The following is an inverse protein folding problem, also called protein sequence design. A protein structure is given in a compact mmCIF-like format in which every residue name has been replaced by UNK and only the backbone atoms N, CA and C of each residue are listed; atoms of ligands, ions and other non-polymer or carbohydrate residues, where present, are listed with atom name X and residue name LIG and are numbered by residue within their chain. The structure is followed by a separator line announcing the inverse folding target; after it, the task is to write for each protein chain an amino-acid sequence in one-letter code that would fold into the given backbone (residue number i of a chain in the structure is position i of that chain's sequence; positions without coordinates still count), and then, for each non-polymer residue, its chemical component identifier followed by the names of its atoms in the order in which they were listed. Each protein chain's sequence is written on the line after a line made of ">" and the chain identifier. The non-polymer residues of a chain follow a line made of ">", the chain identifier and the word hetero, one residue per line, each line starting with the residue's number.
data_IF_152457033743
#
_entry.id   IF_152457033743
#
_cell.length_a   1.000
_cell.length_b   1.000
_cell.length_c   1.000
_cell.angle_alpha   90.00
_cell.angle_beta   90.00
_cell.angle_gamma   90.00
#
_symmetry.space_group_name_H-M   'P 1'
#
loop_
_entity.id
_entity.type
_entity.pdbx_description
1 polymer ?
#
# COMPACT_ATOMS: atom_id res chain seq x y z
N UNK A 1 -5.43 -60.76 10.17
CA UNK A 1 -3.95 -60.91 9.43
C UNK A 1 -3.91 -60.55 7.89
N UNK A 2 -2.95 -58.99 7.33
CA UNK A 2 -1.72 -58.58 8.31
C UNK A 2 -1.18 -57.56 6.79
N UNK A 3 -1.04 -56.56 7.42
CA UNK A 3 -0.33 -55.91 8.04
C UNK A 3 -0.81 -54.32 8.42
N UNK A 4 0.14 -53.30 9.45
CA UNK A 4 -0.10 -52.34 8.98
C UNK A 4 0.89 -51.60 8.44
N UNK A 5 1.25 -50.46 7.82
CA UNK A 5 2.49 -49.46 7.66
C UNK A 5 1.72 -48.27 7.49
N UNK A 6 2.05 -47.17 8.34
CA UNK A 6 1.95 -45.72 8.09
C UNK A 6 3.08 -44.62 7.12
N UNK A 7 2.91 -44.69 6.35
CA UNK A 7 3.76 -43.60 5.70
C UNK A 7 3.61 -41.99 5.49
N UNK A 8 4.98 -41.18 6.33
CA UNK A 8 4.98 -39.73 6.53
C UNK A 8 6.06 -39.17 5.20
N UNK A 9 5.99 -38.55 4.95
CA UNK A 9 6.84 -37.70 3.75
C UNK A 9 6.36 -37.72 3.08
N UNK A 10 6.47 -36.35 1.97
CA UNK A 10 7.28 -35.20 1.84
C UNK A 10 6.95 -34.03 1.05
N UNK A 11 7.37 -32.88 1.82
CA UNK A 11 6.69 -31.98 1.18
C UNK A 11 8.46 -30.77 1.05
N UNK A 12 8.23 -30.02 -0.12
CA UNK A 12 9.60 -29.48 -0.60
C UNK A 12 10.29 -29.55 -2.18
N UNK A 13 10.00 -29.53 -2.93
CA UNK A 13 10.12 -29.01 -4.18
C UNK A 13 10.31 -27.79 -5.03
N UNK A 14 10.95 -26.47 -4.39
CA UNK A 14 11.38 -25.39 -5.43
C UNK A 14 12.22 -24.79 -4.68
N UNK A 15 13.26 -25.48 -4.40
CA UNK A 15 14.51 -24.21 -3.54
C UNK A 15 15.72 -25.07 -3.91
N UNK A 16 16.11 -25.23 -5.25
CA UNK A 16 17.98 -25.79 -5.41
C UNK A 16 18.06 -24.88 -6.81
N UNK A 17 18.40 -23.82 -6.78
CA UNK A 17 19.05 -23.04 -7.79
C UNK A 17 19.68 -21.83 -7.51
N UNK A 18 19.93 -21.17 -6.27
CA UNK A 18 20.87 -20.08 -5.80
C UNK A 18 22.31 -20.34 -4.91
N UNK A 19 22.14 -21.74 -4.78
CA UNK A 19 23.21 -21.95 -4.00
C UNK A 19 24.58 -22.54 -4.76
N UNK A 20 24.95 -22.21 -5.94
CA UNK A 20 25.68 -22.98 -6.94
C UNK A 20 27.29 -21.53 -7.37
N UNK A 21 26.78 -20.48 -6.93
CA UNK A 21 28.09 -19.05 -7.31
C UNK A 21 28.89 -19.44 -5.99
N UNK A 22 28.55 -19.14 -5.01
CA UNK A 22 29.51 -19.04 -4.04
C UNK A 22 30.54 -20.28 -3.62
N UNK A 23 30.86 -21.17 -4.07
CA UNK A 23 31.52 -22.35 -3.08
C UNK A 23 32.51 -22.70 -4.41
N UNK A 24 33.18 -21.71 -5.26
CA UNK A 24 34.77 -22.08 -6.45
C UNK A 24 35.51 -21.30 -6.08
N UNK A 25 35.61 -20.37 -4.25
CA UNK A 25 36.63 -19.54 -4.09
C UNK A 25 37.60 -19.90 -3.27
N UNK A 26 37.56 -21.20 -3.13
CA UNK A 26 38.45 -21.93 -1.77
C UNK A 26 39.12 -22.89 -2.13
N UNK A 27 39.62 -23.27 -3.31
CA UNK A 27 40.82 -24.03 -3.06
C UNK A 27 42.05 -23.92 -4.47
N UNK A 28 42.78 -23.21 -3.96
CA UNK A 28 44.18 -23.06 -4.76
C UNK A 28 45.01 -23.32 -3.44
N UNK A 29 46.20 -24.27 -2.78
CA UNK A 29 47.41 -24.19 -2.41
C UNK A 29 48.81 -23.81 -2.89
N UNK A 30 49.44 -22.71 -2.26
CA UNK A 30 50.64 -22.57 -2.64
C UNK A 30 51.39 -22.85 -1.39
N UNK A 31 52.42 -23.60 -1.02
CA UNK A 31 53.55 -23.86 -0.90
C UNK A 31 54.86 -22.81 -1.23
N UNK A 32 55.20 -22.18 -0.53
CA UNK A 32 56.92 -21.35 -0.87
C UNK A 32 57.07 -19.86 -0.46
N UNK A 33 58.17 -20.19 0.51
CA UNK A 33 59.42 -19.12 0.70
C UNK A 33 59.19 -17.66 0.24
N UNK A 34 59.01 -16.52 1.20
CA UNK A 34 60.00 -15.76 1.20
C UNK A 34 59.51 -14.52 0.02
N UNK A 35 58.56 -13.26 0.09
CA UNK A 35 58.76 -12.24 0.11
C UNK A 35 57.99 -11.32 0.77
N UNK A 36 58.71 -9.86 1.21
CA UNK A 36 57.49 -8.76 1.68
C UNK A 36 57.07 -7.83 0.39
N UNK A 37 55.54 -8.37 0.56
CA UNK A 37 54.45 -7.22 -0.41
C UNK A 37 53.48 -7.11 0.08
N UNK A 38 53.34 -5.57 -0.31
CA UNK A 38 51.92 -5.04 0.48
C UNK A 38 51.05 -4.97 -0.90
N UNK A 39 49.82 -5.70 -0.45
CA UNK A 39 48.54 -5.44 -1.29
C UNK A 39 47.47 -4.53 -1.07
N UNK A 40 47.20 -3.38 -2.20
CA UNK A 40 45.75 -2.86 -2.08
C UNK A 40 44.53 -4.06 -2.53
N UNK A 41 43.64 -3.99 -1.76
CA UNK A 41 42.63 -4.36 -2.57
C UNK A 41 41.79 -3.08 -2.44
N UNK A 42 40.90 -2.97 -3.79
CA UNK A 42 39.81 -2.18 -4.10
C UNK A 42 38.80 -3.00 -4.56
N UNK A 43 37.13 -2.45 -3.70
CA UNK A 43 35.65 -2.97 -3.96
C UNK A 43 35.40 -1.69 -4.20
N UNK A 44 34.66 -1.85 -5.96
CA UNK A 44 33.99 -0.48 -6.39
C UNK A 44 32.92 -0.08 -5.61
N UNK A 45 32.36 -1.41 -4.82
CA UNK A 45 31.05 -1.38 -3.91
C UNK A 45 30.83 -0.69 -2.36
N UNK A 46 31.99 -0.54 -2.10
CA UNK A 46 32.21 0.21 -0.61
C UNK A 46 33.31 0.77 -0.32
N UNK A 47 33.33 1.99 -0.04
CA UNK A 47 34.45 2.98 0.18
C UNK A 47 35.12 2.35 1.35
N UNK A 48 35.83 1.74 1.57
CA UNK A 48 36.79 1.11 2.66
C UNK A 48 38.42 1.58 2.20
N UNK A 49 39.49 2.41 2.92
CA UNK A 49 40.88 2.01 2.72
C UNK A 49 41.19 1.16 4.04
N UNK A 50 41.90 0.18 4.16
CA UNK A 50 42.86 0.40 5.16
C UNK A 50 43.94 -0.15 4.50
N UNK A 51 45.29 0.72 5.93
CA UNK A 51 46.71 0.34 5.40
C UNK A 51 47.30 -0.68 6.69
N UNK A 52 48.22 -1.63 6.26
CA UNK A 52 48.61 -1.70 7.00
C UNK A 52 49.85 -1.58 7.25
N UNK A 53 50.58 -0.93 8.72
CA UNK A 53 51.83 -0.97 8.95
C UNK A 53 52.38 -2.04 9.90
N UNK A 54 53.39 -2.94 9.66
CA UNK A 54 53.85 -4.05 10.21
C UNK A 54 55.44 -2.51 10.80
N UNK A 55 55.59 -2.94 12.29
CA UNK A 55 57.06 -2.75 13.02
C UNK A 55 57.90 -4.00 13.14
N UNK A 56 58.91 -3.63 12.83
CA UNK A 56 60.36 -5.46 13.48
C UNK A 56 60.15 -5.48 14.43
N UNK A 57 60.18 -6.49 15.31
CA UNK A 57 60.56 -6.98 16.72
C UNK A 57 59.85 -6.50 17.68
N UNK A 58 58.77 -7.36 18.50
CA UNK A 58 59.07 -8.25 19.30
C UNK A 58 57.56 -8.85 19.56
N UNK A 59 57.68 -9.90 20.42
CA UNK A 59 56.36 -10.41 20.70
C UNK A 59 54.79 -9.72 21.98
N UNK A 60 54.20 -9.48 21.44
CA UNK A 60 52.85 -8.88 22.21
C UNK A 60 51.37 -9.56 21.20
N UNK A 61 50.47 -9.62 21.73
CA UNK A 61 49.18 -10.35 20.58
C UNK A 61 48.13 -9.24 19.93
N UNK A 62 48.64 -9.66 18.40
CA UNK A 62 48.28 -8.72 17.70
C UNK A 62 46.33 -7.84 18.12
N UNK A 63 46.52 -6.48 18.46
CA UNK A 63 45.54 -5.84 19.09
C UNK A 63 44.12 -5.24 17.55
N UNK A 64 43.45 -6.59 17.01
CA UNK A 64 42.52 -5.52 16.48
C UNK A 64 41.43 -4.48 16.48
N UNK A 65 41.94 -3.71 15.67
CA UNK A 65 40.89 -2.77 15.73
C UNK A 65 40.15 -2.55 14.67
N UNK A 66 38.97 -3.24 14.62
CA UNK A 66 37.64 -3.05 13.62
C UNK A 66 37.02 -1.64 13.58
N UNK A 67 37.92 -0.49 13.29
CA UNK A 67 36.92 0.78 12.88
C UNK A 67 35.76 0.71 12.13
N UNK A 68 34.45 -0.20 12.13
CA UNK A 68 33.38 0.03 11.46
C UNK A 68 33.10 1.71 11.34
N UNK A 69 32.60 2.29 10.19
CA UNK A 69 32.40 3.43 9.61
C UNK A 69 30.83 3.31 9.91
N UNK A 70 30.44 3.71 11.40
CA UNK A 70 28.82 3.78 11.02
C UNK A 70 28.19 5.33 10.71
N UNK A 71 27.44 4.27 9.44
CA UNK A 71 26.55 5.58 8.85
C UNK A 71 25.75 6.24 9.60
N UNK A 72 25.24 7.30 9.55
CA UNK A 72 24.09 8.40 10.19
C UNK A 72 23.44 8.19 10.99
N UNK A 73 22.14 6.94 10.81
CA UNK A 73 21.50 6.45 10.75
C UNK A 73 21.42 5.89 11.74
N UNK A 74 22.26 5.19 12.52
CA UNK A 74 22.05 3.84 13.36
C UNK A 74 22.31 4.37 14.61
N UNK A 75 22.83 5.56 15.33
CA UNK A 75 22.64 6.10 16.81
C UNK A 75 21.59 5.12 17.38
N UNK A 76 20.42 5.27 17.17
CA UNK A 76 18.99 5.35 17.92
C UNK A 76 18.74 4.25 18.89
N UNK A 77 19.67 2.96 18.22
CA UNK A 77 19.32 1.71 18.28
C UNK A 77 20.76 0.53 18.99
N UNK A 78 21.92 1.54 19.43
CA UNK A 78 22.96 0.57 20.15
C UNK A 78 23.36 0.97 21.63
N UNK A 79 21.98 1.45 21.80
CA UNK A 79 21.55 1.73 23.15
C UNK A 79 21.07 0.05 24.15
N UNK A 80 19.93 -0.29 23.05
CA UNK A 80 19.58 -1.71 23.94
C UNK A 80 20.52 -2.77 23.57
N UNK A 81 21.15 -2.80 23.15
CA UNK A 81 22.31 -4.24 22.47
C UNK A 81 23.58 -4.71 23.57
N UNK A 82 24.06 -3.19 23.72
CA UNK A 82 24.53 -3.71 25.51
C UNK A 82 24.64 -4.08 26.90
N UNK A 83 22.98 -4.60 26.95
CA UNK A 83 23.00 -4.97 27.79
C UNK A 83 22.62 -6.33 28.12
N UNK A 84 22.16 -7.09 27.11
CA UNK A 84 22.09 -8.81 26.24
C UNK A 84 23.53 -9.63 26.85
N UNK A 85 24.89 -9.22 27.01
CA UNK A 85 26.49 -9.53 25.84
C UNK A 85 27.23 -9.46 27.34
N UNK A 86 26.48 -9.17 28.66
CA UNK A 86 27.39 -9.65 30.03
C UNK A 86 27.10 -10.77 30.54
N UNK A 87 27.50 -11.73 31.27
CA UNK A 87 27.34 -12.49 32.37
C UNK A 87 26.98 -13.56 31.85
N UNK A 88 27.38 -14.62 31.55
CA UNK A 88 28.03 -15.63 31.97
C UNK A 88 29.06 -16.46 31.56
N UNK A 89 30.03 -16.25 31.37
CA UNK A 89 31.68 -17.11 31.86
C UNK A 89 31.90 -17.09 32.91
N UNK A 90 31.48 -18.50 34.00
CA UNK A 90 32.04 -19.24 35.00
C UNK A 90 32.87 -20.00 34.33
N UNK A 91 34.12 -20.59 35.28
CA UNK A 91 35.07 -21.03 35.25
C UNK A 91 34.91 -22.14 35.24
N UNK A 92 35.60 -23.48 34.44
CA UNK A 92 35.68 -24.75 34.61
C UNK A 92 36.94 -25.06 34.90
N UNK A 93 37.93 -25.37 36.34
CA UNK A 93 38.37 -26.40 36.47
C UNK A 93 39.96 -25.59 36.72
N UNK A 94 39.97 -25.68 37.81
CA UNK A 94 41.84 -26.26 38.57
C UNK A 94 42.29 -26.78 39.61
N UNK A 95 41.56 -27.68 39.83
CA UNK A 95 42.06 -28.87 40.59
C UNK A 95 43.55 -28.56 41.03
N UNK A 96 44.19 -28.54 42.15
CA UNK A 96 45.62 -28.85 42.49
C UNK A 96 45.54 -30.27 43.29
N UNK A 97 46.38 -30.67 43.30
CA UNK A 97 46.77 -32.07 44.19
C UNK A 97 47.43 -31.92 45.60
N UNK A 98 46.98 -32.74 46.46
CA UNK A 98 47.99 -33.38 48.07
C UNK A 98 47.18 -34.93 48.00
N UNK A 99 48.31 -35.34 48.26
CA UNK A 99 48.21 -37.37 48.63
C UNK A 99 47.79 -37.64 50.28
N UNK A 100 47.14 -38.61 49.91
CA UNK A 100 47.52 -39.35 50.48
C UNK A 100 46.49 -40.65 50.61
N UNK A 101 47.43 -41.96 50.32
CA UNK A 101 46.42 -43.34 50.32
C UNK A 101 45.61 -44.46 49.88
N UNK A 102 46.12 -45.17 49.37
CA UNK A 102 44.36 -46.10 49.40
C UNK A 102 44.16 -47.11 47.96
N UNK A 103 45.15 -47.77 47.29
CA UNK A 103 44.70 -49.23 46.91
C UNK A 103 44.28 -48.86 45.62
N UNK A 104 44.54 -50.20 44.61
CA UNK A 104 44.42 -50.27 43.31
C UNK A 104 43.33 -50.74 42.86
N UNK A 105 42.47 -50.57 41.74
CA UNK A 105 41.66 -51.33 40.70
C UNK A 105 42.02 -50.36 38.82
N UNK A 106 42.63 -51.19 37.99
CA UNK A 106 42.45 -51.15 36.88
C UNK A 106 41.69 -51.40 35.90
N UNK A 107 41.54 -50.48 34.75
CA UNK A 107 41.28 -50.11 33.64
C UNK A 107 42.15 -50.18 32.24
N UNK A 108 41.88 -50.77 31.19
CA UNK A 108 42.81 -50.59 30.14
C UNK A 108 42.75 -49.47 28.91
N UNK A 109 43.89 -49.20 28.37
CA UNK A 109 44.27 -48.12 27.44
C UNK A 109 42.94 -48.40 26.24
N UNK A 110 43.22 -46.40 25.49
CA UNK A 110 43.22 -46.95 24.30
C UNK A 110 41.97 -45.42 23.93
N UNK A 111 42.62 -44.36 23.96
CA UNK A 111 41.58 -43.72 22.52
C UNK A 111 42.97 -42.67 21.70
N UNK A 112 42.69 -42.42 20.74
CA UNK A 112 43.52 -41.07 19.78
C UNK A 112 43.29 -40.20 19.72
N UNK A 113 43.82 -38.56 20.04
CA UNK A 113 43.03 -37.53 19.60
C UNK A 113 42.21 -37.49 18.64
N UNK A 114 41.77 -35.74 18.52
CA UNK A 114 40.66 -35.78 17.78
C UNK A 114 41.36 -34.52 17.61
N UNK A 115 41.46 -33.88 16.36
CA UNK A 115 41.63 -32.24 16.32
C UNK A 115 39.99 -31.13 16.41
N UNK A 116 40.47 -30.51 16.93
CA UNK A 116 39.28 -29.39 17.04
C UNK A 116 39.48 -27.83 16.52
N UNK A 117 39.12 -28.50 14.80
CA UNK A 117 39.00 -26.80 14.34
C UNK A 117 38.19 -26.07 15.00
N UNK A 118 38.26 -25.19 15.56
CA UNK A 118 36.95 -24.10 15.70
C UNK A 118 36.26 -23.03 14.54
N UNK A 119 35.34 -23.35 14.02
CA UNK A 119 35.26 -22.58 12.96
C UNK A 119 34.51 -21.55 13.47
N UNK A 120 34.85 -20.46 13.25
CA UNK A 120 33.72 -19.47 13.91
C UNK A 120 33.16 -18.33 12.41
N UNK A 121 32.27 -18.63 11.76
CA UNK A 121 31.56 -18.63 10.98
C UNK A 121 30.47 -17.12 11.11
N UNK A 122 31.38 -15.92 10.88
CA UNK A 122 30.77 -14.75 11.11
C UNK A 122 29.46 -14.35 9.94
N UNK A 123 28.07 -15.31 10.24
CA UNK A 123 27.09 -14.89 10.13
C UNK A 123 26.51 -13.18 10.07
N UNK A 124 26.89 -12.81 8.74
CA UNK A 124 26.56 -11.38 8.54
C UNK A 124 25.09 -11.47 8.63
N UNK A 125 23.92 -11.48 9.82
CA UNK A 125 22.92 -11.72 9.71
C UNK A 125 22.51 -10.52 9.16
N UNK A 126 21.89 -10.20 7.62
CA UNK A 126 21.18 -9.15 7.35
C UNK A 126 19.44 -9.46 7.75
N UNK A 127 19.18 -8.69 8.74
CA UNK A 127 17.80 -8.69 9.65
C UNK A 127 17.26 -7.90 8.26
N UNK A 128 16.29 -8.47 7.39
CA UNK A 128 15.26 -8.46 6.30
C UNK A 128 14.04 -7.95 7.96
N UNK A 129 13.61 -6.58 7.66
CA UNK A 129 12.73 -6.58 8.64
C UNK A 129 11.45 -6.76 7.80
N UNK A 130 10.74 -7.18 8.11
CA UNK A 130 9.55 -8.14 7.50
C UNK A 130 8.34 -6.95 7.31
N UNK A 131 7.93 -7.02 5.56
CA UNK A 131 7.65 -6.23 5.28
C UNK A 131 5.91 -6.07 6.06
N UNK A 132 5.28 -4.80 6.27
CA UNK A 132 4.27 -4.85 7.09
C UNK A 132 2.84 -4.95 5.79
N UNK A 133 1.48 -5.88 6.60
CA UNK A 133 0.61 -6.18 5.78
C UNK A 133 -0.19 -4.66 5.33
N UNK A 134 -0.33 -4.35 4.27
CA UNK A 134 -1.80 -3.37 4.32
C UNK A 134 -2.94 -4.47 3.54
N UNK A 135 -4.17 -4.77 4.42
CA UNK A 135 -5.31 -5.45 3.49
C UNK A 135 -6.00 -3.95 2.94
N UNK A 136 -6.29 -4.35 1.17
CA UNK A 136 -6.72 -3.54 0.79
C UNK A 136 -8.38 -3.94 0.30
N UNK A 137 -9.36 -2.98 0.59
CA UNK A 137 -10.51 -3.56 0.46
C UNK A 137 -11.17 -2.78 -0.73
N UNK A 138 -11.45 -3.78 -1.93
CA UNK A 138 -11.80 -3.09 -2.90
C UNK A 138 -10.80 -3.01 -4.13
N UNK A 139 -9.78 -4.44 -4.00
CA UNK A 139 -8.85 -3.96 -4.43
C UNK A 139 -9.01 -4.39 -5.99
N UNK A 140 -9.77 -4.67 -6.26
CA UNK A 140 -9.91 -5.33 -7.59
C UNK A 140 -10.45 -4.36 -8.49
N UNK A 141 -11.04 -3.13 -8.02
CA UNK A 141 -11.38 -1.98 -8.29
C UNK A 141 -10.13 -0.84 -8.52
N UNK A 142 -10.80 0.09 -9.02
CA UNK A 142 -10.18 1.36 -9.68
C UNK A 142 -9.07 2.19 -8.26
N UNK A 143 -9.46 2.30 -7.60
CA UNK A 143 -8.94 3.13 -6.30
C UNK A 143 -8.03 1.61 -5.91
N UNK A 144 -8.71 1.03 -5.10
CA UNK A 144 -7.48 -0.05 -4.43
C UNK A 144 -6.79 -0.79 -5.31
N UNK A 145 -7.13 -1.19 -6.83
CA UNK A 145 -5.96 -1.53 -7.88
C UNK A 145 -4.65 -0.43 -7.73
N UNK A 146 -5.00 0.25 -7.88
CA UNK A 146 -3.66 1.86 -7.75
C UNK A 146 -2.59 1.63 -6.70
N UNK A 147 -3.59 1.68 -5.28
CA UNK A 147 -2.66 0.84 -4.18
C UNK A 147 -1.80 -0.13 -4.90
N UNK A 148 -2.53 -1.41 -4.76
CA UNK A 148 -1.86 -2.34 -5.17
C UNK A 148 -0.77 -2.29 -6.34
N UNK A 149 -0.97 -1.51 -7.00
CA UNK A 149 -0.20 -1.25 -8.08
C UNK A 149 1.17 -0.53 -7.63
N UNK A 150 0.86 0.45 -7.06
CA UNK A 150 2.17 1.27 -6.20
C UNK A 150 2.59 0.68 -5.21
N UNK A 151 1.98 -0.26 -4.26
CA UNK A 151 3.29 -1.16 -3.39
C UNK A 151 3.87 -2.26 -4.18
N UNK A 152 3.36 -2.80 -4.53
CA UNK A 152 3.79 -3.53 -5.87
C UNK A 152 5.01 -2.96 -6.77
N UNK A 153 5.15 -1.60 -7.55
CA UNK A 153 6.22 -1.09 -8.42
C UNK A 153 7.09 -0.23 -7.31
N UNK A 154 7.12 0.35 -6.11
CA UNK A 154 8.09 0.79 -5.91
C UNK A 154 9.02 -0.31 -4.86
N UNK A 155 10.40 -0.49 -5.41
CA UNK A 155 10.91 -1.71 -4.66
C UNK A 155 11.19 -1.18 -3.17
N UNK A 156 11.12 -0.33 -2.67
CA UNK A 156 11.43 0.54 -0.80
C UNK A 156 10.31 0.44 -0.58
N UNK A 157 9.08 0.21 -0.78
CA UNK A 157 8.18 -0.01 -0.33
C UNK A 157 8.05 -1.02 1.24
N UNK A 158 8.15 -0.11 2.58
CA UNK A 158 7.82 -1.39 3.76
C UNK A 158 6.67 -1.74 3.70
N UNK A 159 6.15 -2.08 2.57
CA UNK A 159 4.42 -2.94 2.66
C UNK A 159 4.57 -4.33 1.38
N UNK A 160 4.12 -5.19 2.26
CA UNK A 160 3.24 -6.26 1.77
C UNK A 160 1.47 -5.52 1.14
N UNK A 161 1.05 -5.95 0.01
CA UNK A 161 -0.43 -6.04 0.12
C UNK A 161 -1.17 -7.69 0.27
N UNK A 162 -2.61 -7.80 0.71
CA UNK A 162 -3.62 -8.31 1.20
C UNK A 162 -4.20 -8.06 -0.42
N UNK A 163 -4.81 -8.14 -1.19
CA UNK A 163 -6.14 -7.82 -2.21
C UNK A 163 -7.53 -8.53 -1.25
N UNK A 164 -8.16 -7.65 -1.14
CA UNK A 164 -9.56 -8.68 -0.24
C UNK A 164 -10.61 -7.90 -1.59
N UNK A 165 -11.38 -10.00 -1.55
CA UNK A 165 -12.30 -9.28 -2.57
C UNK A 165 -13.71 -10.22 -2.17
N UNK A 166 -15.04 -10.31 -2.12
CA UNK A 166 -15.99 -11.39 -2.32
C UNK A 166 -16.08 -12.61 -3.19
N UNK A 167 -15.08 -12.86 -4.31
CA UNK A 167 -14.58 -13.92 -4.71
C UNK A 167 -13.53 -14.16 -5.01
N UNK A 168 -12.58 -14.27 -4.41
CA UNK A 168 -11.15 -15.43 -4.54
C UNK A 168 -10.74 -16.21 -5.82
N UNK A 169 -11.86 -16.68 -6.16
CA UNK A 169 -12.05 -17.43 -7.58
C UNK A 169 -11.79 -16.79 -8.95
N UNK A 170 -12.41 -15.20 -8.65
CA UNK A 170 -12.75 -14.95 -9.84
C UNK A 170 -11.53 -14.23 -10.60
N UNK A 171 -11.91 -13.81 -11.68
CA UNK A 171 -9.98 -13.47 -12.80
C UNK A 171 -9.45 -12.62 -12.05
N UNK A 172 -10.48 -11.69 -11.94
CA UNK A 172 -9.20 -10.56 -11.22
C UNK A 172 -8.70 -10.65 -9.84
N UNK A 173 -9.05 -11.91 -9.08
CA UNK A 173 -8.38 -12.35 -7.75
C UNK A 173 -7.59 -12.92 -8.42
N UNK A 174 -7.64 -14.14 -8.97
CA UNK A 174 -6.54 -14.92 -10.10
C UNK A 174 -5.32 -14.44 -10.54
N UNK A 175 -5.45 -12.79 -11.09
CA UNK A 175 -4.46 -11.98 -11.50
C UNK A 175 -3.65 -11.07 -10.38
N UNK A 176 -3.98 -10.79 -9.76
CA UNK A 176 -3.91 -10.58 -8.25
C UNK A 176 -2.82 -11.32 -7.78
N UNK A 177 -3.37 -12.45 -7.77
CA UNK A 177 -2.40 -13.77 -7.61
C UNK A 177 -1.21 -14.13 -8.15
N UNK A 178 -1.20 -13.93 -9.54
CA UNK A 178 -0.42 -14.03 -10.33
C UNK A 178 0.77 -13.21 -10.27
N UNK A 179 0.27 -12.00 -9.33
CA UNK A 179 1.64 -10.89 -9.25
C UNK A 179 2.40 -11.17 -7.93
N UNK A 180 1.89 -12.23 -7.24
CA UNK A 180 2.50 -12.16 -5.77
C UNK A 180 1.74 -11.68 -4.95
N UNK A 181 0.37 -11.44 -4.99
CA UNK A 181 0.05 -10.77 -4.33
C UNK A 181 -1.15 -11.83 -3.42
N UNK A 182 -1.45 -11.19 -2.16
CA UNK A 182 -2.12 -12.19 -0.86
C UNK A 182 -3.66 -11.77 -1.17
N UNK A 183 -4.50 -13.03 -1.61
CA UNK A 183 -5.45 -12.54 -1.78
C UNK A 183 -6.45 -13.36 -0.94
N UNK A 184 -7.09 -12.72 -0.19
CA UNK A 184 -8.52 -12.59 1.17
C UNK A 184 -9.57 -12.46 1.05
N UNK A 185 -10.66 -13.36 0.93
CA UNK A 185 -11.84 -12.99 0.87
C UNK A 185 -12.73 -12.40 2.11
N UNK A 186 -13.48 -11.24 1.85
CA UNK A 186 -14.19 -10.33 2.55
C UNK A 186 -15.32 -10.20 2.21
N UNK A 187 -16.45 -9.88 2.67
CA UNK A 187 -17.49 -9.08 2.08
C UNK A 187 -17.93 -7.97 3.02
N UNK A 188 -17.81 -6.47 2.64
CA UNK A 188 -18.38 -5.52 3.57
C UNK A 188 -19.51 -5.78 4.27
N UNK A 189 -20.61 -6.45 3.50
CA UNK A 189 -21.64 -7.06 4.09
C UNK A 189 -21.97 -7.50 5.80
N UNK A 190 -20.24 -8.62 6.09
CA UNK A 190 -19.81 -9.35 7.23
C UNK A 190 -19.09 -8.75 8.11
N UNK A 191 -19.55 -8.17 8.89
CA UNK A 191 -18.17 -7.57 10.18
C UNK A 191 -17.02 -8.68 10.46
N UNK A 192 -17.51 -9.74 10.25
CA UNK A 192 -16.79 -10.62 10.64
C UNK A 192 -15.76 -11.59 10.11
N UNK A 193 -16.29 -11.51 9.13
CA UNK A 193 -14.97 -11.46 7.43
C UNK A 193 -14.25 -10.75 7.27
N UNK A 194 -14.44 -9.02 7.87
CA UNK A 194 -13.74 -8.15 7.43
C UNK A 194 -12.32 -8.29 8.76
N UNK A 195 -13.30 -8.46 10.17
CA UNK A 195 -12.37 -8.55 11.12
C UNK A 195 -10.92 -9.47 10.96
N UNK A 196 -11.84 -11.19 10.21
CA UNK A 196 -10.68 -12.20 9.99
C UNK A 196 -9.63 -12.01 8.62
N UNK A 197 -10.50 -11.21 7.66
CA UNK A 197 -9.16 -10.48 6.70
C UNK A 197 -8.53 -9.37 7.46
N UNK A 198 -8.87 -8.73 8.10
CA UNK A 198 -7.62 -7.48 8.80
C UNK A 198 -6.72 -8.01 9.54
N UNK A 199 -6.95 -9.41 10.24
CA UNK A 199 -6.03 -9.67 11.05
C UNK A 199 -4.75 -10.24 10.57
N UNK A 200 -3.75 -9.50 11.29
CA UNK A 200 -2.37 -9.60 11.57
C UNK A 200 -2.12 -8.35 10.06
N UNK A 201 -3.18 -7.20 10.29
CA UNK A 201 -2.24 -6.12 8.58
C UNK A 201 -2.33 -4.93 9.85
N UNK A 202 -1.13 -4.43 9.22
CA UNK A 202 -0.36 -3.13 10.14
C UNK A 202 -1.97 -2.06 9.42
N UNK A 203 -1.95 -1.85 8.28
CA UNK A 203 -2.70 -0.38 7.45
C UNK A 203 -3.96 -1.49 6.75
N UNK A 204 -5.11 -0.50 6.76
CA UNK A 204 -6.43 -0.89 6.10
C UNK A 204 -6.59 0.17 4.91
N UNK A 205 -6.93 -0.23 3.49
CA UNK A 205 -7.44 1.00 2.58
C UNK A 205 -9.11 0.61 2.93
N UNK A 206 -9.65 0.91 3.00
CA UNK A 206 -11.41 0.95 3.06
C UNK A 206 -12.00 1.56 1.68
N UNK A 207 -12.79 1.23 1.05
CA UNK A 207 -13.62 1.67 0.38
C UNK A 207 -14.75 1.24 -0.18
N UNK A 208 -16.18 1.89 0.21
CA UNK A 208 -17.67 1.64 -0.38
C UNK A 208 -18.10 1.91 -1.57
N UNK A 209 -18.96 1.27 -2.43
CA UNK A 209 -19.22 1.16 -3.65
C UNK A 209 -20.94 1.83 -3.93
N UNK A 210 -21.24 3.08 -3.36
CA UNK A 210 -22.51 3.17 -3.65
C UNK A 210 -23.69 2.70 -5.22
N UNK A 211 -22.80 3.37 -5.83
CA UNK A 211 -23.02 2.75 -7.50
C UNK A 211 -23.30 1.08 -7.50
N UNK A 212 -22.96 0.31 -7.23
CA UNK A 212 -22.98 -0.99 -6.98
C UNK A 212 -24.62 -1.01 -7.53
N UNK A 213 -24.74 -2.14 -8.51
CA UNK A 213 -25.59 -2.15 -9.07
C UNK A 213 -27.00 -3.00 -8.02
N UNK A 214 -28.19 -2.84 -7.94
CA UNK A 214 -29.19 -3.16 -7.18
C UNK A 214 -30.27 -3.54 -8.02
N UNK A 215 -31.33 -4.67 -8.17
CA UNK A 215 -33.06 -4.38 -8.51
C UNK A 215 -33.77 -3.59 -7.23
N UNK A 216 -34.62 -3.36 -7.99
CA UNK A 216 -35.76 -2.53 -7.08
C UNK A 216 -35.97 -3.17 -5.97
N UNK A 217 -36.24 -4.57 -6.00
CA UNK A 217 -36.62 -5.35 -4.80
C UNK A 217 -35.71 -4.99 -3.64
N UNK A 218 -33.81 -5.48 -3.90
CA UNK A 218 -33.09 -4.88 -3.64
C UNK A 218 -32.61 -3.86 -2.49
N UNK A 219 -33.44 -3.01 -3.44
CA UNK A 219 -33.15 -1.39 -2.94
C UNK A 219 -34.22 -1.12 -1.99
N UNK A 220 -35.24 -1.29 -2.14
CA UNK A 220 -36.60 -1.80 -1.45
C UNK A 220 -36.55 -2.10 -0.12
N UNK A 221 -35.54 -3.38 -0.06
CA UNK A 221 -35.68 -4.24 1.31
C UNK A 221 -34.14 -3.57 2.27
N UNK A 222 -33.53 -2.80 1.65
CA UNK A 222 -32.04 -2.29 2.14
C UNK A 222 -31.10 -1.52 1.29
N UNK A 223 -32.31 0.02 1.54
CA UNK A 223 -31.70 0.71 0.42
C UNK A 223 -30.28 1.49 0.54
N UNK A 224 -29.53 1.72 -0.78
CA UNK A 224 -27.95 1.59 -1.03
C UNK A 224 -27.49 2.76 0.39
N UNK A 225 -28.03 4.00 0.85
CA UNK A 225 -27.92 4.54 1.72
C UNK A 225 -27.20 3.80 3.12
N UNK A 226 -28.82 3.09 3.49
CA UNK A 226 -28.22 1.71 4.36
C UNK A 226 -27.36 1.40 4.47
N UNK A 227 -26.97 0.75 3.15
CA UNK A 227 -26.20 -0.39 2.91
C UNK A 227 -24.75 0.02 3.15
N UNK A 228 -24.39 1.24 2.65
CA UNK A 228 -23.22 2.03 2.45
C UNK A 228 -22.65 2.33 3.52
N UNK A 229 -23.46 2.97 4.64
CA UNK A 229 -23.56 3.12 6.02
C UNK A 229 -23.20 2.08 7.05
N UNK A 230 -23.90 0.73 6.81
CA UNK A 230 -23.32 -0.08 7.51
C UNK A 230 -22.14 -0.89 6.67
N UNK A 231 -21.92 -1.00 5.74
CA UNK A 231 -20.43 -1.29 5.11
C UNK A 231 -19.52 -0.81 5.75
N UNK A 232 -19.48 0.43 5.97
CA UNK A 232 -18.38 1.51 6.17
C UNK A 232 -18.24 1.13 8.05
N UNK A 233 -19.26 1.11 8.81
CA UNK A 233 -19.78 0.60 10.12
C UNK A 233 -18.69 -0.52 10.26
N UNK A 234 -19.14 -1.76 9.47
CA UNK A 234 -18.85 -2.97 9.83
C UNK A 234 -17.26 -2.72 9.69
N UNK A 235 -16.38 -2.14 8.43
CA UNK A 235 -15.36 -1.90 8.37
C UNK A 235 -14.78 -1.35 9.20
N UNK A 236 -15.34 -0.23 10.15
CA UNK A 236 -14.25 0.59 11.33
C UNK A 236 -14.60 0.27 12.60
N UNK A 237 -15.90 -1.15 12.68
CA UNK A 237 -15.54 -1.97 13.72
C UNK A 237 -14.33 -3.00 13.95
N UNK A 238 -14.58 -3.71 12.57
CA UNK A 238 -13.62 -5.04 11.93
C UNK A 238 -11.74 -4.35 12.05
N UNK A 239 -11.60 -3.20 12.11
CA UNK A 239 -10.41 -2.37 11.87
C UNK A 239 -10.17 -2.07 13.20
N UNK A 240 -11.02 -2.00 14.30
CA UNK A 240 -10.60 -1.79 16.00
C UNK A 240 -10.69 -3.20 16.79
N UNK A 241 -11.66 -4.25 16.14
CA UNK A 241 -11.30 -5.61 16.55
C UNK A 241 -9.89 -5.94 16.13
N UNK A 242 -9.62 -5.52 14.65
CA UNK A 242 -8.40 -7.00 14.30
C UNK A 242 -7.27 -5.93 14.93
N UNK A 243 -7.40 -4.60 15.62
CA UNK A 243 -6.06 -3.65 16.41
C UNK A 243 -5.48 -2.92 15.23
N UNK A 244 -5.91 -3.06 13.99
CA UNK A 244 -4.94 -2.20 13.01
C UNK A 244 -4.83 -1.07 13.72
N UNK A 245 -3.24 -0.61 12.74
CA UNK A 245 -2.10 0.55 12.79
C UNK A 245 -2.62 1.78 12.88
N UNK A 246 -3.56 1.87 11.18
CA UNK A 246 -3.66 2.67 10.77
C UNK A 246 -4.64 2.24 9.35
N UNK A 247 -6.07 3.19 9.02
CA UNK A 247 -6.74 2.96 8.57
C UNK A 247 -6.87 3.92 7.18
N UNK A 248 -6.89 3.86 6.30
CA UNK A 248 -7.05 5.09 5.23
C UNK A 248 -8.47 4.72 4.38
N UNK A 249 -9.86 5.68 4.98
CA UNK A 249 -10.85 5.54 4.64
C UNK A 249 -11.22 6.65 3.63
N UNK A 250 -11.88 5.37 1.96
CA UNK A 250 -12.32 6.54 1.21
C UNK A 250 -13.58 7.17 1.60
N UNK A 251 -13.52 8.26 1.73
CA UNK A 251 -15.07 8.87 1.88
C UNK A 251 -14.94 10.57 1.41
N UNK A 252 -15.92 11.32 1.82
CA UNK A 252 -16.63 12.32 0.37
C UNK A 252 -16.75 13.61 1.81
N UNK A 253 -17.49 14.73 1.40
CA UNK A 253 -17.90 15.98 2.28
C UNK A 253 -19.35 15.42 2.49
N UNK A 254 -19.70 16.04 3.90
CA UNK A 254 -21.20 16.61 3.95
C UNK A 254 -21.75 17.78 3.04
N UNK A 255 -22.37 17.28 1.94
CA UNK A 255 -22.77 18.41 1.52
C UNK A 255 -23.90 19.13 1.55
N UNK A 256 -24.83 18.90 2.99
CA UNK A 256 -25.91 19.78 3.20
C UNK A 256 -25.53 21.32 4.23
N UNK A 257 -24.29 21.29 4.88
CA UNK A 257 -24.13 22.54 4.80
C UNK A 257 -23.75 23.44 4.09
N UNK A 258 -23.04 22.75 3.29
CA UNK A 258 -23.06 24.32 1.97
C UNK A 258 -24.07 24.66 1.36
N UNK A 259 -25.09 23.70 1.06
CA UNK A 259 -26.44 24.30 0.40
C UNK A 259 -27.22 25.05 1.47
N UNK A 260 -27.06 24.49 2.34
CA UNK A 260 -27.51 25.52 3.24
C UNK A 260 -27.19 27.10 3.62
N UNK A 261 -25.59 27.08 3.58
CA UNK A 261 -25.22 28.66 3.29
C UNK A 261 -25.15 29.28 2.01
N UNK A 262 -25.60 28.50 1.20
CA UNK A 262 -25.75 29.07 -0.28
C UNK A 262 -27.24 29.48 -0.90
N UNK A 263 -28.11 29.00 0.26
CA UNK A 263 -29.60 29.38 0.29
C UNK A 263 -30.06 28.41 -0.66
N UNK A 264 -29.31 27.32 -2.07
CA UNK A 264 -29.69 27.00 -2.85
C UNK A 264 -30.84 26.06 -2.26
N UNK A 265 -31.84 25.60 -3.55
CA UNK A 265 -33.20 25.10 -3.03
C UNK A 265 -32.85 23.97 -3.92
N UNK A 266 -32.15 22.66 -3.57
CA UNK A 266 -31.61 21.48 -3.90
C UNK A 266 -32.86 20.79 -3.40
N UNK A 267 -32.94 19.86 -4.87
CA UNK A 267 -33.90 18.87 -4.36
C UNK A 267 -33.34 17.45 -3.39
N UNK A 268 -33.85 17.31 -2.11
CA UNK A 268 -33.77 16.08 -1.47
C UNK A 268 -34.13 15.11 -1.93
N UNK A 269 -32.96 13.30 -1.58
CA UNK A 269 -33.62 12.34 -2.77
C UNK A 269 -33.18 11.40 -1.28
N UNK A 270 -33.59 9.97 -1.40
CA UNK A 270 -33.17 9.11 -0.61
C UNK A 270 -33.10 8.97 0.60
N UNK A 271 -34.24 9.58 1.48
CA UNK A 271 -34.57 9.69 2.64
C UNK A 271 -34.03 10.98 3.68
N UNK A 272 -33.78 11.68 2.47
CA UNK A 272 -33.71 13.06 2.78
C UNK A 272 -32.11 14.07 2.43
N UNK A 273 -31.24 12.86 2.11
CA UNK A 273 -29.72 13.71 1.64
C UNK A 273 -29.66 14.54 0.65
N UNK A 274 -28.48 15.33 0.43
CA UNK A 274 -28.96 16.41 -0.85
C UNK A 274 -28.03 15.40 -2.10
N UNK A 275 -26.91 15.05 -1.78
CA UNK A 275 -25.97 13.87 -2.50
C UNK A 275 -25.72 13.01 -1.84
N UNK A 276 -26.51 11.75 -1.39
CA UNK A 276 -26.44 10.33 -0.94
C UNK A 276 -25.19 9.99 -0.97
N UNK A 277 -24.61 10.13 -1.79
CA UNK A 277 -23.05 9.09 -2.57
C UNK A 277 -22.03 9.85 -1.51
N UNK A 278 -22.27 11.24 -1.22
CA UNK A 278 -21.35 11.87 -0.72
C UNK A 278 -21.83 11.71 1.14
N UNK A 279 -22.93 12.40 1.07
CA UNK A 279 -23.62 12.69 2.55
C UNK A 279 -23.32 11.49 3.28
N UNK A 280 -23.68 10.39 3.10
CA UNK A 280 -23.52 9.04 3.64
C UNK A 280 -22.21 8.99 4.19
N UNK A 281 -21.13 8.98 3.01
CA UNK A 281 -19.73 8.40 3.66
C UNK A 281 -19.34 9.55 4.54
N UNK A 282 -19.41 10.64 4.43
CA UNK A 282 -19.20 11.88 5.49
C UNK A 282 -19.94 11.28 6.93
N UNK A 283 -21.52 11.19 7.01
CA UNK A 283 -21.64 10.45 7.84
C UNK A 283 -21.09 9.33 9.19
N UNK A 284 -20.53 8.47 8.24
CA UNK A 284 -19.98 7.37 8.11
C UNK A 284 -18.38 7.74 8.88
N UNK A 285 -17.67 8.75 8.85
CA UNK A 285 -16.40 8.96 9.39
C UNK A 285 -16.75 9.23 10.80
N UNK A 286 -17.80 9.68 11.34
CA UNK A 286 -18.08 9.89 13.02
C UNK A 286 -18.49 8.82 13.40
N UNK A 287 -18.17 7.21 13.09
CA UNK A 287 -18.30 6.30 13.35
C UNK A 287 -16.55 5.39 13.66
N UNK A 288 -15.97 5.60 12.74
CA UNK A 288 -14.71 5.85 12.43
C UNK A 288 -13.53 6.91 13.82
N UNK A 289 -14.07 7.62 14.33
CA UNK A 289 -13.95 8.46 15.25
C UNK A 289 -14.53 8.11 16.13
N UNK A 290 -15.52 7.77 16.59
CA UNK A 290 -16.11 7.19 17.94
C UNK A 290 -15.68 6.17 18.10
N UNK A 291 -15.11 5.01 17.28
CA UNK A 291 -14.56 3.66 18.16
C UNK A 291 -13.50 3.84 18.17
N UNK A 292 -12.61 5.65 17.86
CA UNK A 292 -11.21 5.71 18.01
C UNK A 292 -10.20 4.44 17.32
N UNK A 293 -10.68 4.44 15.80
CA UNK A 293 -9.95 3.78 14.47
C UNK A 293 -8.67 4.89 14.44
N UNK A 294 -7.81 4.52 14.18
CA UNK A 294 -6.52 5.49 13.85
C UNK A 294 -6.77 5.71 12.31
N UNK A 295 -7.28 6.28 11.64
CA UNK A 295 -8.00 6.96 10.54
C UNK A 295 -7.74 8.00 9.62
N UNK A 296 -6.85 8.12 8.00
CA UNK A 296 -7.17 9.06 7.58
C UNK A 296 -8.28 9.41 6.84
N UNK A 297 -8.95 10.56 6.48
CA UNK A 297 -10.02 10.68 6.20
C UNK A 297 -9.63 10.87 4.81
N UNK A 298 -9.56 10.24 3.61
CA UNK A 298 -9.31 10.42 2.14
C UNK A 298 -10.70 11.22 1.57
N UNK A 299 -10.51 12.61 1.43
CA UNK A 299 -11.87 12.86 0.45
C UNK A 299 -11.42 13.09 -0.83
N UNK A 300 -11.88 12.93 -2.24
CA UNK A 300 -12.22 12.66 -3.57
C UNK A 300 -12.79 13.45 -4.35
N UNK A 301 -12.23 13.52 -5.82
CA UNK A 301 -12.67 14.72 -6.55
C UNK A 301 -13.85 14.12 -7.62
N UNK A 302 -13.54 14.97 -8.90
CA UNK A 302 -14.19 14.17 -9.83
C UNK A 302 -13.27 12.79 -10.60
N UNK A 303 -13.72 12.14 -11.11
CA UNK A 303 -12.88 11.15 -11.38
C UNK A 303 -12.63 11.16 -13.81
N UNK A 304 -11.44 11.23 -13.47
CA UNK A 304 -10.77 10.86 -15.09
C UNK A 304 -12.00 9.64 -16.06
N UNK A 305 -12.33 8.72 -15.13
CA UNK A 305 -12.80 7.42 -16.09
C UNK A 305 -14.28 7.44 -15.53
N UNK A 306 -14.69 8.89 -15.42
CA UNK A 306 -16.37 9.21 -15.60
C UNK A 306 -17.00 8.99 -17.15
N UNK A 307 -15.42 9.43 -17.89
CA UNK A 307 -15.99 9.89 -18.96
C UNK A 307 -16.42 8.27 -19.86
N UNK A 308 -15.94 7.26 -19.63
CA UNK A 308 -16.39 5.87 -19.88
C UNK A 308 -17.56 5.68 -19.14
N UNK A 309 -18.11 6.58 -18.16
CA UNK A 309 -19.40 6.04 -17.40
C UNK A 309 -20.65 6.88 -17.58
N UNK A 310 -20.86 7.58 -18.60
CA UNK A 310 -21.69 8.16 -19.36
C UNK A 310 -21.49 10.09 -19.01
N UNK A 311 -20.72 10.03 -18.16
CA UNK A 311 -20.16 11.62 -18.26
C UNK A 311 -19.06 12.15 -19.64
N UNK A 312 -18.81 11.40 -20.64
CA UNK A 312 -17.90 11.59 -21.57
C UNK A 312 -18.64 12.34 -23.21
N UNK A 313 -18.11 12.68 -23.99
CA UNK A 313 -18.96 13.27 -25.18
C UNK A 313 -20.12 12.12 -26.04
N UNK A 314 -20.98 12.93 -26.39
CA UNK A 314 -21.74 11.59 -27.04
C UNK A 314 -22.15 12.47 -28.33
N UNK A 315 -22.45 11.41 -29.23
CA UNK A 315 -23.00 12.33 -30.76
C UNK A 315 -24.50 12.69 -30.62
N UNK A 316 -24.56 14.15 -31.55
CA UNK A 316 -25.89 14.57 -31.69
C UNK A 316 -26.62 14.03 -33.03
N UNK A 317 -27.46 14.72 -33.14
CA UNK A 317 -28.42 14.21 -34.38
C UNK A 317 -27.68 14.59 -35.49
N UNK A 318 -26.71 15.60 -35.68
CA UNK A 318 -26.12 16.16 -36.35
C UNK A 318 -24.68 15.41 -36.84
N UNK A 319 -24.92 14.32 -35.60
CA UNK A 319 -23.51 13.59 -35.83
C UNK A 319 -22.29 14.35 -34.98
N UNK A 320 -22.21 15.75 -34.62
CA UNK A 320 -21.56 16.25 -33.69
C UNK A 320 -21.44 15.48 -32.63
N UNK A 321 -19.92 15.92 -31.73
CA UNK A 321 -19.36 15.24 -30.56
C UNK A 321 -19.72 16.25 -29.46
N UNK A 322 -20.58 16.33 -28.59
CA UNK A 322 -21.08 17.12 -27.72
C UNK A 322 -20.74 16.48 -25.92
N UNK A 323 -19.66 17.41 -25.26
CA UNK A 323 -19.73 17.24 -23.79
C UNK A 323 -20.74 18.22 -23.11
N UNK A 324 -21.57 17.81 -22.11
CA UNK A 324 -22.28 18.26 -21.80
C UNK A 324 -22.80 17.65 -20.30
N UNK A 325 -21.02 18.14 -19.23
CA UNK A 325 -21.04 18.11 -18.15
C UNK A 325 -21.87 19.33 -17.70
N UNK A 326 -22.31 19.47 -16.45
CA UNK A 326 -23.35 20.78 -16.08
C UNK A 326 -22.44 22.02 -15.28
N UNK A 327 -21.31 22.02 -15.68
CA UNK A 327 -20.53 22.55 -14.79
C UNK A 327 -20.36 23.99 -15.28
N UNK A 328 -21.37 24.63 -16.19
CA UNK A 328 -20.80 25.93 -17.01
C UNK A 328 -19.84 26.16 -17.31
N UNK A 329 -19.23 27.47 -16.94
CA UNK A 329 -17.91 27.90 -17.19
C UNK A 329 -16.83 27.80 -15.61
N UNK A 330 -17.86 27.47 -14.89
CA UNK A 330 -16.46 26.73 -13.06
C UNK A 330 -15.52 25.55 -13.63
N UNK A 331 -14.44 25.76 -13.14
CA UNK A 331 -13.72 24.51 -12.69
C UNK A 331 -14.25 23.78 -12.00
N UNK A 332 -13.89 22.46 -12.14
CA UNK A 332 -14.22 21.13 -11.04
C UNK A 332 -12.55 20.45 -10.80
N UNK A 333 -12.34 20.34 -9.42
CA UNK A 333 -11.37 19.44 -9.43
C UNK A 333 -11.67 17.95 -9.84
N UNK A 334 -10.22 17.30 -10.89
CA UNK A 334 -10.22 15.90 -11.37
C UNK A 334 -9.27 15.34 -10.59
N UNK A 335 -9.34 14.08 -10.52
CA UNK A 335 -8.13 12.68 -10.85
C UNK A 335 -7.87 11.76 -11.31
N UNK A 336 -6.96 11.02 -11.60
CA UNK A 336 -7.06 9.64 -12.09
C UNK A 336 -6.97 8.38 -11.28
N UNK A 337 -8.17 7.67 -11.14
CA UNK A 337 -7.98 6.72 -9.60
C UNK A 337 -6.83 5.86 -9.69
N UNK A 338 -5.89 5.72 -10.16
CA UNK A 338 -4.43 5.22 -10.46
C UNK A 338 -3.83 5.94 -9.44
N UNK A 339 -4.16 7.34 -9.61
CA UNK A 339 -3.41 8.34 -8.35
C UNK A 339 -4.06 8.44 -7.38
N UNK A 340 -5.13 8.03 -6.81
CA UNK A 340 -5.96 8.04 -5.65
C UNK A 340 -4.95 7.01 -5.00
N UNK A 341 -4.47 5.50 -5.17
CA UNK A 341 -3.91 4.71 -4.84
C UNK A 341 -2.53 4.58 -4.55
N UNK A 342 -1.75 5.49 -5.92
CA UNK A 342 -0.74 6.01 -5.63
C UNK A 342 -0.56 6.97 -4.32
N UNK A 343 -1.21 8.09 -4.20
CA UNK A 343 -1.72 9.18 -2.67
C UNK A 343 -1.93 8.22 -2.01
N UNK A 344 -2.61 7.42 -1.56
CA UNK A 344 -2.97 6.41 -0.56
C UNK A 344 -1.57 6.00 0.00
N UNK A 345 -0.64 5.16 -1.00
CA UNK A 345 0.28 4.07 -0.22
C UNK A 345 1.41 5.55 0.33
N UNK A 346 1.57 6.80 -0.14
CA UNK A 346 2.64 7.65 0.25
C UNK A 346 1.78 8.60 1.63
N UNK A 347 0.34 8.04 1.66
CA UNK A 347 0.08 8.09 3.39
C UNK A 347 0.29 6.79 3.93
N UNK A 348 0.43 6.33 4.10
CA UNK A 348 0.75 4.91 4.47
C UNK A 348 2.18 5.11 4.89
N UNK A 349 3.09 5.76 3.78
CA UNK A 349 4.31 6.02 4.44
C UNK A 349 4.89 6.72 5.21
N UNK A 350 4.04 7.71 6.02
CA UNK A 350 3.97 8.70 6.30
C UNK A 350 2.75 8.60 7.49
N UNK A 351 2.21 7.82 7.85
CA UNK A 351 1.24 7.41 8.61
C UNK A 351 1.59 8.36 9.97
N UNK A 352 2.64 8.67 10.43
CA UNK A 352 2.49 9.61 12.00
C UNK A 352 1.97 10.90 11.44
N UNK A 353 2.01 11.70 10.48
CA UNK A 353 1.36 12.55 9.86
C UNK A 353 0.30 12.65 9.74
N UNK A 354 -0.49 11.92 9.23
CA UNK A 354 -1.87 11.38 8.48
C UNK A 354 -3.02 10.91 9.55
N UNK A 355 -2.61 9.80 10.93
CA UNK A 355 -3.36 9.45 11.13
C UNK A 355 -4.38 10.46 11.86
N UNK A 356 -5.47 10.63 12.26
CA UNK A 356 -6.65 11.71 12.15
C UNK A 356 -6.86 12.78 11.56
N UNK A 357 -5.83 13.32 10.48
CA UNK A 357 -6.56 14.09 9.60
C UNK A 357 -7.12 13.56 8.33
N UNK A 358 -7.64 14.59 7.78
CA UNK A 358 -8.49 15.02 6.20
C UNK A 358 -7.36 15.44 5.08
N UNK A 359 -7.61 14.64 4.70
CA UNK A 359 -6.74 14.82 3.54
C UNK A 359 -7.55 14.41 1.91
N UNK A 360 -7.88 15.79 1.30
CA UNK A 360 -8.58 16.13 0.41
C UNK A 360 -7.65 16.32 -0.83
N UNK A 361 -7.60 15.29 -1.76
CA UNK A 361 -6.74 15.06 -3.03
C UNK A 361 -7.45 15.60 -4.24
N UNK A 362 -6.69 16.35 -5.01
CA UNK A 362 -7.22 16.59 -6.72
C UNK A 362 -5.60 16.63 -7.52
N UNK A 363 -5.84 16.37 -8.84
CA UNK A 363 -4.57 16.57 -9.86
C UNK A 363 -4.78 18.07 -10.45
N UNK A 364 -6.13 18.49 -10.93
CA UNK A 364 -5.90 19.69 -11.57
C UNK A 364 -7.18 20.09 -11.35
N UNK A 365 -7.92 21.59 -11.35
CA UNK A 365 -8.79 22.11 -11.87
C UNK A 365 -9.22 22.32 -13.18
N UNK A 366 -10.42 22.20 -13.89
CA UNK A 366 -10.41 22.13 -15.23
C UNK A 366 -11.77 22.75 -15.24
N UNK A 367 -12.00 23.33 -16.62
CA UNK A 367 -13.19 23.84 -16.86
C UNK A 367 -14.01 22.85 -18.04
N UNK A 368 -15.14 22.91 -18.32
CA UNK A 368 -15.72 21.98 -19.29
C UNK A 368 -15.69 22.32 -20.97
N UNK A 369 -14.64 23.29 -21.08
CA UNK A 369 -14.29 24.12 -22.05
C UNK A 369 -12.83 23.19 -22.60
N UNK A 370 -12.01 23.30 -21.00
CA UNK A 370 -10.75 22.45 -21.43
C UNK A 370 -11.03 21.13 -21.69
N UNK A 371 -11.61 20.34 -20.66
CA UNK A 371 -12.26 18.94 -20.83
C UNK A 371 -12.37 18.55 -22.38
N UNK A 372 -13.51 19.57 -22.75
CA UNK A 372 -13.44 19.27 -24.29
C UNK A 372 -12.66 19.51 -25.43
N UNK A 373 -11.69 20.37 -25.30
CA UNK A 373 -10.46 20.57 -26.10
C UNK A 373 -9.50 19.45 -25.78
N UNK A 374 -9.20 18.96 -24.86
CA UNK A 374 -8.53 18.05 -24.52
C UNK A 374 -9.12 16.27 -24.63
N UNK A 375 -10.13 16.14 -25.07
CA UNK A 375 -11.16 15.10 -25.62
C UNK A 375 -10.69 15.44 -27.10
N UNK A 376 -11.16 16.44 -27.58
CA UNK A 376 -11.07 16.84 -28.97
C UNK A 376 -9.59 16.43 -29.67
N UNK A 377 -8.45 16.50 -28.96
CA UNK A 377 -7.17 16.12 -29.26
C UNK A 377 -7.03 14.34 -29.24
N UNK A 378 -7.50 13.78 -28.40
CA UNK A 378 -7.49 12.72 -27.92
C UNK A 378 -8.24 11.81 -28.79
N UNK A 379 -9.72 12.08 -28.56
CA UNK A 379 -9.99 11.18 -30.25
C UNK A 379 -9.64 12.01 -31.25
N UNK A 380 -9.41 12.62 -32.18
CA UNK A 380 -9.28 13.47 -33.41
C UNK A 380 -10.04 14.07 -34.11
N UNK A 381 -11.09 14.25 -33.54
CA UNK A 381 -12.41 15.13 -33.32
C UNK A 381 -12.84 15.76 -32.96
N UNK A 382 -13.91 17.00 -33.22
CA UNK A 382 -14.02 18.26 -32.72
C UNK A 382 -14.99 18.18 -31.43
N UNK A 383 -15.01 17.86 -30.48
CA UNK A 383 -15.83 17.91 -29.01
C UNK A 383 -16.36 19.10 -28.92
N UNK A 384 -17.78 19.86 -28.99
CA UNK A 384 -17.92 20.87 -28.76
C UNK A 384 -18.76 20.67 -27.16
N UNK A 385 -18.43 21.74 -26.23
CA UNK A 385 -18.36 21.96 -24.92
C UNK A 385 -20.12 22.83 -25.21
N UNK A 386 -20.80 21.57 -24.64
CA UNK A 386 -22.51 22.60 -24.56
C UNK A 386 -23.33 21.92 -22.81
N UNK A 387 -22.70 22.76 -21.61
CA UNK A 387 -23.24 22.13 -20.42
C UNK A 387 -24.79 22.62 -20.28
N UNK A 388 -25.46 21.15 -19.40
CA UNK A 388 -26.57 21.83 -18.92
C UNK A 388 -26.58 22.54 -18.23
N UNK A 389 -27.62 22.89 -17.53
CA UNK A 389 -27.65 23.80 -16.10
C UNK A 389 -27.91 23.02 -14.92
N UNK A 390 -28.15 23.11 -13.65
CA UNK A 390 -28.37 21.97 -12.70
C UNK A 390 -29.86 21.68 -13.18
N UNK A 391 -30.98 22.59 -13.20
CA UNK A 391 -32.48 21.85 -13.58
C UNK A 391 -32.57 20.76 -14.28
N UNK A 392 -31.74 21.62 -15.61
CA UNK A 392 -31.83 20.81 -16.77
C UNK A 392 -30.97 18.72 -16.13
N UNK A 393 -30.10 18.79 -15.54
CA UNK A 393 -29.62 17.74 -15.68
C UNK A 393 -30.06 16.92 -14.70
N UNK A 394 -30.64 17.69 -13.77
CA UNK A 394 -32.04 16.98 -12.52
C UNK A 394 -32.73 16.76 -13.28
N UNK A 395 -33.28 16.96 -14.18
CA UNK A 395 -34.49 16.40 -14.63
C UNK A 395 -34.14 15.26 -15.94
N UNK A 396 -32.76 15.04 -16.44
CA UNK A 396 -32.72 14.04 -17.09
C UNK A 396 -33.27 12.91 -16.76
N UNK A 397 -34.17 11.48 -17.53
CA UNK A 397 -34.24 10.61 -17.54
C UNK A 397 -33.43 9.19 -17.47
N UNK A 398 -32.50 9.68 -16.53
CA UNK A 398 -31.44 8.58 -16.30
C UNK A 398 -31.32 8.29 -14.55
N UNK A 399 -30.88 7.01 -14.44
CA UNK A 399 -30.63 7.08 -12.91
C UNK A 399 -29.94 8.17 -12.32
N UNK A 400 -30.73 8.26 -10.75
CA UNK A 400 -29.92 9.19 -9.72
C UNK A 400 -30.03 10.28 -10.69
N UNK A 401 -30.27 10.77 -11.72
CA UNK A 401 -29.55 12.31 -12.12
C UNK A 401 -29.59 13.17 -11.28
N UNK A 402 -30.75 13.36 -10.55
CA UNK A 402 -30.43 14.36 -9.15
C UNK A 402 -29.73 14.41 -8.13
N UNK A 403 -29.43 13.20 -7.76
CA UNK A 403 -27.95 12.84 -6.76
C UNK A 403 -26.64 13.05 -7.26
N UNK A 404 -26.31 13.04 -8.70
CA UNK A 404 -25.60 12.98 -9.85
C UNK A 404 -25.33 14.60 -9.80
N UNK A 405 -26.28 15.22 -10.27
CA UNK A 405 -26.54 16.64 -10.61
C UNK A 405 -26.21 17.87 -9.16
N UNK A 406 -26.39 17.14 -7.72
CA UNK A 406 -26.07 17.39 -6.35
C UNK A 406 -24.76 17.75 -6.36
N UNK A 407 -24.23 16.47 -5.96
CA UNK A 407 -22.64 16.34 -6.13
C UNK A 407 -22.12 16.61 -7.16
N UNK A 408 -22.18 17.28 -8.45
CA UNK A 408 -21.68 17.59 -9.14
C UNK A 408 -21.32 19.38 -9.33
N UNK A 409 -22.74 19.58 -8.33
CA UNK A 409 -22.54 21.09 -8.28
C UNK A 409 -21.98 21.40 -6.62
N UNK A 410 -22.05 20.92 -5.90
CA UNK A 410 -20.81 20.65 -4.82
C UNK A 410 -19.28 20.81 -5.04
N UNK A 411 -19.10 19.98 -6.12
CA UNK A 411 -17.96 20.05 -6.57
C UNK A 411 -17.19 21.43 -7.06
N UNK A 412 -18.36 21.61 -8.48
CA UNK A 412 -17.95 22.74 -9.07
C UNK A 412 -18.12 23.88 -8.34
N UNK A 413 -18.90 24.02 -6.93
CA UNK A 413 -18.96 25.32 -5.92
C UNK A 413 -18.33 25.23 -5.10
N UNK A 414 -17.46 23.99 -4.83
CA UNK A 414 -16.46 24.45 -3.70
C UNK A 414 -14.79 23.88 -4.74
N UNK A 415 -14.72 24.01 -5.65
CA UNK A 415 -13.23 23.93 -6.50
C UNK A 415 -12.41 24.63 -6.44
N UNK A 416 -12.52 25.36 -6.24
CA UNK A 416 -11.27 26.59 -6.20
C UNK A 416 -11.71 26.88 -4.59
N UNK A 417 -11.87 26.24 -3.60
CA UNK A 417 -11.62 26.11 -2.01
C UNK A 417 -10.32 25.16 -1.53
N UNK A 418 -9.20 26.01 -1.84
CA UNK A 418 -8.03 25.56 -1.33
C UNK A 418 -7.65 24.58 0.36
N UNK A 419 -8.77 25.31 1.05
CA UNK A 419 -9.36 24.52 2.13
C UNK A 419 -10.05 23.11 2.01
N UNK A 420 -10.49 22.79 0.85
CA UNK A 420 -11.02 21.70 0.77
C UNK A 420 -10.63 21.22 -0.64
N UNK A 421 -9.86 21.33 -0.98
CA UNK A 421 -8.86 20.53 -2.27
C UNK A 421 -7.66 21.28 -2.35
N UNK A 422 -6.40 20.95 -1.78
CA UNK A 422 -5.66 21.57 -2.16
C UNK A 422 -4.50 20.74 -3.11
N UNK A 423 -4.68 21.36 -4.33
CA UNK A 423 -3.48 20.76 -5.61
C UNK A 423 -1.84 20.20 -5.22
N UNK A 424 -1.40 21.72 -4.14
CA UNK A 424 0.13 21.68 -4.15
C UNK A 424 0.06 20.87 -3.02
N UNK A 425 -0.61 20.39 -2.23
CA UNK A 425 -0.69 19.55 -0.97
C UNK A 425 -0.62 18.24 -1.48
N UNK A 426 -1.81 17.80 -2.91
CA UNK A 426 -1.37 16.08 -3.60
C UNK A 426 -0.02 16.48 -4.14
N UNK A 427 0.21 17.53 -4.78
CA UNK A 427 1.28 16.76 -5.71
C UNK A 427 2.67 16.73 -5.14
N UNK A 428 2.94 17.30 -4.02
CA UNK A 428 3.86 17.06 -2.48
C UNK A 428 3.54 15.82 -2.16
N UNK A 429 2.53 15.20 -2.07
CA UNK A 429 2.31 13.60 -1.31
C UNK A 429 2.51 13.25 -2.45
N UNK A 430 2.26 13.38 -3.28
CA UNK A 430 1.81 12.53 -4.94
C UNK A 430 2.47 13.02 -6.19
N UNK A 431 4.29 13.37 -6.16
CA UNK A 431 4.90 14.21 -7.32
C UNK A 431 4.92 12.96 -8.86
N UNK A 432 3.81 12.22 -8.95
CA UNK A 432 3.60 11.35 -10.13
C UNK A 432 2.34 11.18 -10.65
N UNK A 433 1.19 12.23 -9.68
CA UNK A 433 0.05 12.91 -10.25
C UNK A 433 0.02 13.22 -11.58
N UNK A 434 -0.71 12.03 -12.68
CA UNK A 434 -1.02 12.42 -13.52
C UNK A 434 -1.97 13.58 -14.26
N UNK A 435 -1.74 14.15 -15.43
CA UNK A 435 -2.76 15.45 -15.88
C UNK A 435 -3.69 14.42 -16.81
N UNK A 436 -4.84 15.04 -16.72
CA UNK A 436 -5.71 14.70 -17.63
C UNK A 436 -5.73 14.05 -18.75
N UNK A 437 -4.87 15.24 -19.65
CA UNK A 437 -4.37 15.63 -21.15
C UNK A 437 -3.56 13.82 -21.29
N UNK A 438 -2.71 13.72 -20.43
CA UNK A 438 -2.10 12.52 -20.22
C UNK A 438 -2.32 11.31 -20.10
N UNK A 439 -3.58 11.32 -19.15
CA UNK A 439 -4.17 10.08 -19.14
C UNK A 439 -5.62 9.61 -20.43
N UNK A 440 -6.10 10.78 -20.72
CA UNK A 440 -6.80 10.47 -21.82
C UNK A 440 -5.94 10.46 -23.21
N UNK A 441 -4.76 10.85 -23.27
CA UNK A 441 -3.70 10.25 -24.56
C UNK A 441 -3.67 9.28 -24.71
N UNK A 442 -3.32 8.49 -23.40
CA UNK A 442 -3.35 7.18 -23.83
C UNK A 442 -4.48 6.06 -23.61
N UNK A 443 -5.68 6.75 -23.53
CA UNK A 443 -6.76 6.46 -23.40
C UNK A 443 -8.05 6.60 -25.00
N UNK A 444 -7.28 7.56 -25.81
CA UNK A 444 -7.69 7.68 -26.79
C UNK A 444 -8.25 7.32 -27.76
N UNK A 445 -7.92 5.35 -27.72
CA UNK A 445 -8.43 4.50 -29.05
C UNK A 445 -9.76 4.43 -28.19
N UNK A 446 -9.92 3.78 -26.43
CA UNK A 446 -11.26 3.42 -26.47
C UNK A 446 -12.07 4.60 -26.33
N UNK A 447 -11.64 5.81 -26.46
CA UNK A 447 -12.54 6.71 -26.25
C UNK A 447 -12.96 7.03 -27.97
N UNK A 448 -12.50 6.85 -29.27
CA UNK A 448 -12.39 6.81 -30.23
C UNK A 448 -13.54 5.61 -30.20
N UNK A 449 -13.36 4.26 -30.07
CA UNK A 449 -14.03 2.96 -29.82
C UNK A 449 -15.24 3.93 -29.19
N UNK A 450 -15.85 4.55 -28.20
CA UNK A 450 -16.84 4.43 -27.40
C UNK A 450 -17.66 5.70 -28.31
N UNK A 451 -17.74 6.33 -28.84
CA UNK A 451 -18.13 7.81 -30.02
C UNK A 451 -17.53 7.09 -31.37
N UNK A 452 -17.39 6.07 -31.85
CA UNK A 452 -17.56 5.71 -33.36
C UNK A 452 -19.01 5.53 -33.80
#
# INVERSE_FOLDING_TARGET
>A
MTDLRVRATTLARAETQHHSALSKLVHTGIDGFSTCCTHRLRNPSLAVEGRIRCAPRNCSPCRWELRLGVCGLCRGVASRVRAGLLVRLHHVNAVRPTRADGEQASLPVGRRPVDSKLIVASTIGVCVESKKVIAVVGATGKQGGGLVDAVLTDPDSPFVVRALTRDASSRAAKEMAARGVEVGEADLDSEISLVQAFAGAHGVFVVTDFWSPLTPEQEAVRPRTIREFEQATNAARAAKAAGVSHVVWSTLEDTRPHFERTGDAVPRVMGGYTAPHFDVKASADAVFAELQVPTTFLRLPFFYETVFLGMGPVRNERGELILSIPIADRKMTVIGAQDIGRTVHRIFKAADHWIGETVSIAAEHVTGAELAAMLSAAIGEKVTYQPFSWPEFRGLDVPHAIAVSNGLQFLAERSEDTEIRDIELTHNLNPELESYEAWIGRHGAALRALNA
#
